data_IF_316659916269
#
_entry.id   IF_316659916269
#
_cell.length_a   1.000
_cell.length_b   1.000
_cell.length_c   1.000
_cell.angle_alpha   90.00
_cell.angle_beta   90.00
_cell.angle_gamma   90.00
#
_symmetry.space_group_name_H-M   'P 1'
#
loop_
_entity.id
_entity.type
_entity.pdbx_description
1 polymer ?
#
# COMPACT_ATOMS: atom_id res chain seq x y z
N UNK A 1 -28.04 -28.47 -61.22
CA UNK A 1 -28.94 -27.64 -59.88
C UNK A 1 -28.52 -26.38 -59.71
N UNK A 2 -28.88 -25.47 -60.74
CA UNK A 2 -28.14 -24.12 -60.72
C UNK A 2 -27.80 -23.22 -59.24
N UNK A 3 -26.64 -22.79 -59.13
CA UNK A 3 -26.36 -21.55 -58.02
C UNK A 3 -24.89 -21.50 -57.78
N UNK A 4 -24.04 -20.55 -58.55
CA UNK A 4 -23.27 -19.27 -58.39
C UNK A 4 -22.32 -19.08 -57.70
N UNK A 5 -21.68 -19.03 -57.84
CA UNK A 5 -20.80 -17.80 -58.43
C UNK A 5 -20.38 -16.81 -56.95
N UNK A 6 -19.44 -16.05 -56.63
CA UNK A 6 -18.34 -15.64 -57.46
C UNK A 6 -17.25 -15.21 -56.32
N UNK A 7 -15.95 -15.81 -56.63
CA UNK A 7 -15.15 -14.63 -57.27
C UNK A 7 -14.21 -13.25 -56.77
N UNK A 8 -12.99 -12.78 -56.07
CA UNK A 8 -11.85 -13.12 -56.93
C UNK A 8 -10.25 -12.39 -56.03
N UNK A 9 -9.46 -13.64 -56.16
CA UNK A 9 -7.92 -13.09 -55.84
C UNK A 9 -7.32 -12.56 -55.47
N UNK A 10 -6.14 -12.38 -54.67
CA UNK A 10 -5.08 -11.64 -54.63
C UNK A 10 -4.27 -11.61 -56.35
N UNK A 11 -2.91 -10.48 -55.84
CA UNK A 11 -1.95 -10.31 -56.70
C UNK A 11 -0.75 -10.04 -56.02
N UNK A 12 0.34 -10.81 -56.84
CA UNK A 12 1.55 -11.26 -56.07
C UNK A 12 2.71 -9.67 -56.28
N UNK A 13 3.16 -9.21 -55.16
CA UNK A 13 4.41 -8.97 -55.32
C UNK A 13 5.36 -8.47 -56.54
N UNK A 14 5.38 -6.76 -56.04
CA UNK A 14 6.56 -6.14 -57.19
C UNK A 14 7.29 -5.55 -56.26
N UNK A 15 8.89 -5.72 -56.02
CA UNK A 15 9.76 -5.33 -55.34
C UNK A 15 10.06 -3.93 -55.61
N UNK A 16 10.18 -3.43 -54.72
CA UNK A 16 11.64 -1.78 -55.01
C UNK A 16 12.26 -1.41 -53.43
N UNK A 17 13.02 -0.89 -53.76
CA UNK A 17 14.66 -0.89 -53.62
C UNK A 17 14.88 -0.80 -51.60
N UNK A 18 15.49 -1.23 -51.46
CA UNK A 18 16.65 -1.26 -49.95
C UNK A 18 16.98 0.49 -49.81
N UNK A 19 16.98 1.41 -49.76
CA UNK A 19 17.57 2.64 -49.12
C UNK A 19 17.75 2.24 -47.66
N UNK A 20 19.62 2.46 -47.95
CA UNK A 20 20.36 2.11 -46.68
C UNK A 20 20.62 3.72 -46.21
N UNK A 21 20.33 4.08 -45.00
CA UNK A 21 20.60 4.82 -44.09
C UNK A 21 21.67 4.98 -43.28
N UNK A 22 22.60 5.86 -43.60
CA UNK A 22 23.92 5.52 -42.60
C UNK A 22 23.37 6.35 -41.23
N UNK A 23 22.76 5.02 -40.03
CA UNK A 23 22.97 5.55 -38.71
C UNK A 23 24.07 6.61 -37.96
N UNK A 24 24.18 7.35 -37.97
CA UNK A 24 25.41 8.20 -37.36
C UNK A 24 25.04 8.31 -35.91
N UNK A 25 25.79 7.46 -35.44
CA UNK A 25 25.47 6.93 -33.26
C UNK A 25 25.70 8.56 -32.76
N UNK A 26 25.12 9.30 -32.62
CA UNK A 26 25.02 9.96 -31.37
C UNK A 26 24.94 9.77 -30.31
N UNK A 27 26.06 9.59 -29.79
CA UNK A 27 26.01 9.11 -28.13
C UNK A 27 25.41 10.09 -27.43
N UNK A 28 24.38 10.21 -27.09
CA UNK A 28 23.94 11.26 -26.02
C UNK A 28 23.49 10.28 -24.28
N UNK A 29 24.53 10.62 -23.87
CA UNK A 29 24.91 10.57 -22.38
C UNK A 29 23.58 11.19 -21.48
N UNK A 30 23.19 10.43 -20.98
CA UNK A 30 21.88 10.95 -20.25
C UNK A 30 22.62 11.06 -18.89
N UNK A 31 22.36 11.67 -17.81
CA UNK A 31 22.86 11.76 -16.02
C UNK A 31 21.36 11.15 -15.67
N UNK A 32 22.09 10.27 -14.61
CA UNK A 32 21.13 9.17 -13.87
C UNK A 32 20.22 9.78 -12.91
N UNK A 33 18.84 9.55 -12.11
CA UNK A 33 18.03 9.44 -11.08
C UNK A 33 17.15 10.21 -11.52
N UNK A 34 16.32 10.29 -11.91
CA UNK A 34 14.49 10.76 -11.52
C UNK A 34 13.98 10.87 -10.07
N UNK A 35 14.66 12.06 -9.57
CA UNK A 35 14.11 12.02 -8.13
C UNK A 35 12.54 12.20 -7.84
N UNK A 36 11.96 11.41 -7.18
CA UNK A 36 10.08 11.84 -6.76
C UNK A 36 10.18 12.83 -6.19
N UNK A 37 10.17 14.37 -5.74
CA UNK A 37 9.55 15.31 -5.62
C UNK A 37 8.29 15.04 -5.28
N UNK A 38 8.37 14.70 -3.73
CA UNK A 38 6.46 15.20 -3.10
C UNK A 38 5.83 16.46 -2.55
N UNK A 39 5.63 17.29 -3.23
CA UNK A 39 4.87 18.48 -2.87
C UNK A 39 3.65 18.08 -2.08
N UNK A 40 3.76 18.68 -1.13
CA UNK A 40 2.16 18.48 0.06
C UNK A 40 1.00 18.86 -0.71
N UNK A 41 0.21 18.39 -1.06
CA UNK A 41 -1.20 19.04 -1.26
C UNK A 41 -1.77 18.63 -0.05
N UNK A 42 -1.90 19.33 0.78
CA UNK A 42 -3.12 18.97 2.11
C UNK A 42 -4.09 19.65 1.86
N UNK A 43 -5.74 19.53 2.16
CA UNK A 43 -6.24 19.97 2.17
C UNK A 43 -6.96 20.14 3.00
N UNK A 44 -6.73 21.48 4.03
CA UNK A 44 -7.18 21.99 5.34
C UNK A 44 -8.07 23.31 4.92
N UNK A 45 -9.75 23.20 5.57
CA UNK A 45 -10.12 23.90 5.47
C UNK A 45 -9.84 25.57 6.46
N UNK A 46 -9.58 26.64 6.01
CA UNK A 46 -9.89 27.92 6.23
C UNK A 46 -9.23 28.89 5.28
N UNK A 47 -10.23 29.57 5.21
CA UNK A 47 -9.75 31.42 5.40
C UNK A 47 -8.42 31.97 5.20
N UNK A 48 -8.30 32.72 3.74
CA UNK A 48 -7.60 33.57 3.65
C UNK A 48 -6.19 33.97 4.26
N UNK A 49 -5.11 33.77 4.17
CA UNK A 49 -4.65 34.76 2.64
C UNK A 49 -3.20 34.10 1.99
N UNK A 50 -2.78 34.11 0.30
CA UNK A 50 -1.76 34.82 0.23
C UNK A 50 -0.56 33.68 -0.46
N UNK A 51 -0.54 33.04 -1.14
CA UNK A 51 0.60 32.67 -2.49
C UNK A 51 0.51 31.56 -2.91
N UNK A 52 0.56 30.50 -3.89
CA UNK A 52 0.59 31.08 -5.27
C UNK A 52 -0.33 30.67 -6.41
N UNK A 53 -1.46 30.82 -7.11
CA UNK A 53 -2.41 31.06 -7.23
C UNK A 53 -2.35 30.70 -9.37
N UNK A 54 -2.12 29.01 -9.38
CA UNK A 54 -3.09 28.63 -10.39
C UNK A 54 -4.49 29.08 -10.92
N UNK A 55 -4.43 30.01 -11.58
CA UNK A 55 -6.16 30.25 -11.38
C UNK A 55 -6.89 29.10 -11.84
N UNK A 56 -8.30 29.02 -11.44
CA UNK A 56 -8.95 27.62 -10.74
C UNK A 56 -9.24 27.23 -12.72
N UNK A 57 -8.78 26.00 -12.82
CA UNK A 57 -9.62 25.61 -14.45
C UNK A 57 -10.68 24.53 -14.05
N UNK A 58 -11.80 25.19 -14.85
CA UNK A 58 -12.78 24.42 -15.13
C UNK A 58 -12.97 23.17 -14.28
N UNK A 59 -13.70 22.97 -13.14
CA UNK A 59 -13.98 21.60 -12.89
C UNK A 59 -14.42 20.62 -13.84
N UNK A 60 -15.25 21.01 -14.79
CA UNK A 60 -15.48 20.08 -16.03
C UNK A 60 -14.47 20.06 -17.11
N UNK A 61 -13.48 20.66 -17.27
CA UNK A 61 -11.95 20.59 -17.89
C UNK A 61 -11.22 20.03 -16.97
N UNK A 62 -10.85 20.11 -16.15
CA UNK A 62 -10.49 18.58 -15.41
C UNK A 62 -10.81 16.96 -15.29
N UNK A 63 -12.35 17.45 -15.35
CA UNK A 63 -13.27 15.66 -15.42
C UNK A 63 -12.64 15.35 -17.29
N UNK A 64 -13.05 15.92 -18.13
CA UNK A 64 -12.34 15.75 -19.43
C UNK A 64 -10.54 15.27 -19.16
N UNK A 65 -9.81 15.78 -18.79
CA UNK A 65 -8.51 15.27 -18.61
C UNK A 65 -7.96 13.99 -18.18
N UNK A 66 -8.92 14.16 -16.69
CA UNK A 66 -8.75 12.60 -16.25
C UNK A 66 -9.25 11.66 -16.93
N UNK A 67 -10.37 11.58 -17.78
CA UNK A 67 -11.38 10.59 -18.47
C UNK A 67 -10.15 10.22 -20.09
N UNK A 68 -9.56 11.76 -20.54
CA UNK A 68 -8.81 10.98 -21.58
C UNK A 68 -7.39 10.44 -21.05
N UNK A 69 -7.24 10.67 -20.12
CA UNK A 69 -5.48 10.24 -19.08
C UNK A 69 -6.29 9.08 -18.06
N UNK A 70 -7.02 8.30 -18.34
CA UNK A 70 -7.62 7.34 -18.06
C UNK A 70 -7.70 6.19 -19.43
N UNK A 71 -8.07 6.65 -20.76
CA UNK A 71 -8.38 6.28 -21.89
C UNK A 71 -6.91 6.09 -22.33
N UNK A 72 -6.08 7.09 -22.15
CA UNK A 72 -4.58 7.18 -22.99
C UNK A 72 -3.94 5.82 -22.10
N UNK A 73 -4.10 5.60 -20.54
CA UNK A 73 -3.71 4.82 -19.98
C UNK A 73 -4.44 3.09 -19.97
N UNK A 74 -5.75 3.32 -20.16
CA UNK A 74 -6.25 1.94 -20.81
C UNK A 74 -5.04 1.51 -22.17
N UNK A 75 -5.66 2.54 -23.26
CA UNK A 75 -4.76 2.24 -24.44
C UNK A 75 -3.32 2.18 -24.09
N UNK A 76 -2.41 2.02 -23.68
CA UNK A 76 -1.13 1.64 -23.22
C UNK A 76 -1.07 0.20 -22.71
N UNK A 77 -2.14 -0.01 -21.83
CA UNK A 77 -2.20 -1.28 -21.17
C UNK A 77 -2.25 -2.43 -22.06
N UNK A 78 -3.41 -1.98 -23.21
CA UNK A 78 -4.13 -3.03 -23.97
C UNK A 78 -2.95 -3.03 -25.11
N UNK A 79 -2.31 -2.18 -25.29
CA UNK A 79 -1.01 -2.18 -26.35
C UNK A 79 0.13 -3.23 -26.11
N UNK A 80 -0.03 -3.03 -24.69
CA UNK A 80 0.93 -3.74 -24.13
C UNK A 80 0.13 -5.52 -23.63
N UNK A 81 -0.50 -5.86 -24.01
CA UNK A 81 -1.37 -7.55 -23.55
C UNK A 81 -1.55 -7.22 -22.43
N UNK A 82 -1.82 -6.76 -21.45
CA UNK A 82 -2.35 -6.86 -20.21
C UNK A 82 -3.54 -6.76 -20.42
N UNK A 83 -4.44 -7.98 -19.60
CA UNK A 83 -5.77 -8.72 -19.53
C UNK A 83 -6.91 -7.15 -19.53
N UNK A 84 -8.12 -7.55 -20.33
CA UNK A 84 -9.07 -6.42 -19.77
C UNK A 84 -9.33 -6.65 -18.55
N UNK A 85 -9.43 -7.00 -17.40
CA UNK A 85 -9.39 -7.38 -16.16
C UNK A 85 -8.45 -6.35 -15.72
N UNK A 86 -7.38 -6.54 -16.00
CA UNK A 86 -6.05 -6.05 -15.11
C UNK A 86 -6.14 -4.14 -15.49
N UNK A 87 -6.37 -4.38 -16.71
CA UNK A 87 -6.78 -2.91 -17.26
C UNK A 87 -7.70 -1.88 -16.48
N UNK A 88 -9.20 -2.43 -16.36
CA UNK A 88 -9.68 -1.64 -15.65
C UNK A 88 -9.51 -2.02 -14.34
N UNK A 89 -9.29 -2.68 -13.68
CA UNK A 89 -8.47 -3.10 -12.15
C UNK A 89 -7.83 -1.87 -11.87
N UNK A 90 -7.03 -1.80 -12.57
CA UNK A 90 -5.85 -0.46 -12.38
C UNK A 90 -6.70 1.17 -12.50
N UNK A 91 -7.40 1.30 -14.02
CA UNK A 91 -7.94 2.82 -13.81
C UNK A 91 -9.03 2.89 -12.48
N UNK A 92 -9.59 2.11 -12.00
CA UNK A 92 -10.50 2.32 -10.79
C UNK A 92 -10.12 2.30 -9.62
N UNK A 93 -8.97 1.76 -9.33
CA UNK A 93 -8.05 2.40 -8.22
C UNK A 93 -6.72 2.92 -8.24
N UNK A 94 -6.84 4.01 -9.51
CA UNK A 94 -5.38 4.77 -9.13
C UNK A 94 -5.90 6.10 -9.53
N UNK A 95 -7.02 6.45 -8.93
CA UNK A 95 -7.23 8.02 -8.92
C UNK A 95 -5.96 8.57 -8.75
N UNK A 96 -4.91 8.37 -7.69
CA UNK A 96 -4.34 9.59 -7.42
C UNK A 96 -2.69 9.35 -7.98
N UNK A 97 -2.86 8.08 -9.14
CA UNK A 97 -2.23 7.96 -10.59
C UNK A 97 -2.42 9.12 -11.41
N UNK A 98 -4.06 9.31 -11.55
CA UNK A 98 -4.50 9.85 -12.77
C UNK A 98 -4.20 10.90 -11.99
N UNK A 99 -4.26 12.08 -11.00
CA UNK A 99 -4.17 12.77 -10.49
C UNK A 99 -2.90 13.71 -10.77
N UNK A 100 -1.92 12.47 -10.68
CA UNK A 100 0.08 13.13 -11.45
C UNK A 100 -0.26 12.97 -12.37
N UNK A 101 -1.11 12.25 -13.24
CA UNK A 101 -0.45 12.34 -14.70
C UNK A 101 -1.66 13.65 -15.20
N UNK A 102 -2.56 14.36 -14.52
CA UNK A 102 -2.93 15.69 -14.19
C UNK A 102 -2.21 16.87 -14.28
N UNK A 103 -1.44 16.30 -13.33
CA UNK A 103 -0.51 17.48 -12.80
C UNK A 103 0.68 17.57 -13.74
N UNK A 104 1.33 16.55 -14.44
CA UNK A 104 2.27 16.16 -14.81
C UNK A 104 1.65 16.89 -16.40
N UNK A 105 0.73 17.26 -16.88
CA UNK A 105 0.11 17.76 -18.14
C UNK A 105 0.10 18.93 -17.69
N UNK A 106 -0.58 19.62 -16.40
CA UNK A 106 -0.73 20.71 -16.11
C UNK A 106 0.72 21.89 -16.30
N UNK A 107 2.22 20.53 -15.85
CA UNK A 107 3.45 21.57 -16.07
C UNK A 107 4.10 21.39 -17.19
N UNK A 108 3.70 20.07 -18.26
CA UNK A 108 3.72 20.74 -19.60
C UNK A 108 3.26 21.55 -20.67
N UNK A 109 1.95 22.13 -20.22
CA UNK A 109 0.84 23.19 -20.81
C UNK A 109 0.94 24.24 -19.96
N UNK A 110 1.79 24.55 -19.49
CA UNK A 110 2.12 25.41 -18.33
C UNK A 110 0.98 26.67 -19.21
N UNK A 111 1.33 27.19 -20.05
CA UNK A 111 1.27 28.25 -21.12
C UNK A 111 -0.28 28.29 -21.98
N UNK A 112 -1.15 26.94 -22.36
CA UNK A 112 -2.23 26.61 -22.74
C UNK A 112 -3.48 26.66 -21.71
N UNK A 113 -3.19 26.33 -20.36
CA UNK A 113 -3.98 26.95 -19.16
C UNK A 113 -4.00 27.94 -18.86
N UNK A 114 -2.95 29.05 -18.69
CA UNK A 114 -3.13 30.49 -18.53
C UNK A 114 -3.52 31.18 -19.36
N UNK A 115 -4.12 30.56 -20.83
CA UNK A 115 -4.77 31.40 -21.66
C UNK A 115 -6.57 30.91 -21.95
N UNK A 116 -6.28 29.54 -21.05
CA UNK A 116 -7.92 28.93 -20.74
C UNK A 116 -8.25 28.19 -22.02
N UNK A 117 -7.58 27.69 -22.88
CA UNK A 117 -7.73 26.68 -24.10
C UNK A 117 -7.90 25.19 -23.50
N UNK A 118 -8.56 24.81 -23.61
CA UNK A 118 -8.64 23.02 -23.76
C UNK A 118 -7.70 22.34 -24.71
N UNK A 119 -6.98 21.34 -23.97
CA UNK A 119 -5.96 20.34 -24.73
C UNK A 119 -6.67 19.33 -25.85
N UNK A 120 -6.42 19.32 -27.19
CA UNK A 120 -7.17 18.03 -27.62
C UNK A 120 -6.82 16.79 -27.26
N UNK A 121 -7.15 16.22 -27.71
CA UNK A 121 -6.69 14.54 -27.46
C UNK A 121 -5.62 14.25 -28.07
N UNK A 122 -5.01 14.29 -28.96
CA UNK A 122 -3.52 14.37 -29.39
C UNK A 122 -2.56 15.13 -28.64
N UNK A 123 -3.13 16.32 -28.06
CA UNK A 123 -1.98 17.12 -27.31
C UNK A 123 -1.83 16.27 -25.96
N UNK A 124 -2.98 15.57 -25.18
CA UNK A 124 -2.69 15.05 -24.09
C UNK A 124 -2.49 13.69 -24.35
N UNK A 125 -2.70 12.58 -25.55
CA UNK A 125 -1.70 11.66 -25.76
C UNK A 125 -0.47 11.90 -25.79
N UNK A 126 0.11 12.86 -26.67
CA UNK A 126 1.54 13.27 -26.83
C UNK A 126 2.41 12.94 -25.65
N UNK A 127 1.60 13.87 -24.78
CA UNK A 127 2.55 14.19 -23.95
C UNK A 127 2.54 13.29 -22.79
N UNK A 128 1.56 12.03 -22.86
CA UNK A 128 1.41 11.27 -21.37
C UNK A 128 2.05 9.83 -22.14
N UNK A 129 1.77 9.74 -23.23
CA UNK A 129 2.39 8.51 -24.07
C UNK A 129 3.62 8.24 -23.96
N UNK A 130 4.70 9.23 -23.79
CA UNK A 130 6.49 8.88 -23.57
C UNK A 130 6.68 8.90 -22.62
N UNK A 131 5.85 9.33 -21.60
CA UNK A 131 6.17 9.09 -20.11
C UNK A 131 5.53 7.64 -19.70
N UNK A 132 4.21 7.31 -20.22
CA UNK A 132 3.90 5.97 -20.13
C UNK A 132 4.60 4.54 -20.82
N UNK A 133 5.08 5.31 -21.80
CA UNK A 133 5.72 4.13 -22.29
C UNK A 133 7.22 3.85 -21.69
N UNK A 134 7.79 4.62 -21.06
CA UNK A 134 8.92 4.88 -20.35
C UNK A 134 8.33 4.20 -18.77
N UNK A 135 7.58 4.59 -18.27
CA UNK A 135 7.71 4.12 -16.68
C UNK A 135 7.09 2.41 -17.19
N UNK A 136 6.49 1.72 -18.17
CA UNK A 136 6.14 0.46 -18.46
C UNK A 136 7.36 -0.05 -19.30
N UNK A 137 8.55 0.54 -19.41
CA UNK A 137 9.76 -0.27 -19.84
C UNK A 137 10.74 -0.31 -18.31
N UNK A 138 10.10 -0.02 -17.59
CA UNK A 138 11.18 0.08 -16.21
C UNK A 138 10.26 -1.05 -15.25
N UNK A 139 8.95 -1.28 -15.59
CA UNK A 139 8.19 -1.75 -14.53
C UNK A 139 7.89 -2.88 -15.44
N UNK A 140 7.47 -3.26 -16.50
CA UNK A 140 7.17 -4.69 -17.48
C UNK A 140 6.03 -4.78 -16.39
N UNK A 141 5.92 -6.26 -16.29
CA UNK A 141 4.78 -6.89 -15.60
C UNK A 141 4.09 -6.33 -14.49
N UNK A 142 4.80 -5.50 -13.91
CA UNK A 142 4.79 -5.35 -12.45
C UNK A 142 4.16 -3.63 -12.49
N UNK A 143 4.29 -3.29 -13.75
CA UNK A 143 3.31 -1.80 -14.13
C UNK A 143 1.96 -1.41 -13.40
N UNK A 144 1.04 -2.76 -13.47
CA UNK A 144 -0.12 -2.40 -13.29
C UNK A 144 0.12 -2.33 -11.46
N UNK A 145 0.34 -2.84 -10.72
CA UNK A 145 0.70 -3.00 -9.46
C UNK A 145 1.33 -1.36 -9.51
N UNK A 146 2.48 -1.00 -9.98
CA UNK A 146 3.01 0.78 -9.56
C UNK A 146 2.02 1.44 -9.97
N UNK A 147 1.03 1.36 -10.74
CA UNK A 147 -0.20 1.95 -10.81
C UNK A 147 -0.87 2.43 -9.95
N UNK A 148 -1.76 0.85 -9.53
CA UNK A 148 -2.27 0.36 -8.38
C UNK A 148 -2.30 1.01 -7.06
N UNK A 149 -1.06 1.21 -6.82
CA UNK A 149 0.01 1.25 -5.56
C UNK A 149 0.15 2.87 -5.27
N UNK A 150 0.36 3.16 -6.32
CA UNK A 150 1.01 4.88 -6.31
C UNK A 150 0.28 5.74 -4.82
N UNK A 151 0.97 6.51 -4.31
CA UNK A 151 2.77 6.43 -4.64
C UNK A 151 3.58 5.62 -3.53
N UNK A 152 2.52 4.78 -2.99
CA UNK A 152 3.62 3.64 -2.58
C UNK A 152 4.25 2.51 -3.18
N UNK A 153 5.44 1.85 -3.29
CA UNK A 153 6.29 1.47 -4.59
C UNK A 153 5.70 -0.60 -4.18
N UNK A 154 5.10 -0.63 -5.06
CA UNK A 154 5.06 -2.36 -5.22
C UNK A 154 6.28 -3.19 -5.17
N UNK A 155 6.01 -3.67 -4.31
CA UNK A 155 6.73 -5.25 -3.75
C UNK A 155 6.65 -5.99 -5.15
N UNK A 156 7.50 -6.14 -6.13
CA UNK A 156 7.75 -6.89 -7.20
C UNK A 156 8.16 -8.67 -6.36
N UNK A 157 6.79 -9.51 -6.50
CA UNK A 157 6.33 -10.72 -6.00
C UNK A 157 7.02 -11.39 -7.84
N UNK A 158 8.06 -12.15 -7.78
CA UNK A 158 9.13 -12.90 -8.69
C UNK A 158 7.90 -14.83 -8.67
N UNK A 159 7.60 -14.42 -10.23
CA UNK A 159 6.56 -16.10 -10.25
C UNK A 159 7.47 -17.07 -10.28
N UNK A 160 7.16 -18.21 -9.63
CA UNK A 160 7.94 -19.32 -10.04
C UNK A 160 7.62 -20.16 -10.99
N UNK A 161 8.57 -21.43 -11.50
CA UNK A 161 7.93 -22.77 -11.54
C UNK A 161 9.48 -23.10 -12.77
N UNK A 162 9.30 -24.95 -12.54
CA UNK A 162 9.21 -25.95 -11.65
C UNK A 162 10.78 -26.77 -11.39
N UNK A 163 10.56 -27.24 -10.24
CA UNK A 163 11.01 -28.87 -9.70
C UNK A 163 11.88 -29.07 -10.75
N UNK A 164 13.04 -30.58 -9.86
CA UNK A 164 13.58 -31.45 -9.82
C UNK A 164 14.71 -31.15 -8.86
N UNK A 165 14.57 -32.13 -7.77
CA UNK A 165 15.31 -32.90 -6.62
C UNK A 165 15.52 -34.49 -6.82
N UNK A 166 16.98 -34.97 -6.12
CA UNK A 166 17.42 -34.33 -5.03
C UNK A 166 19.21 -34.97 -5.44
N UNK A 167 20.04 -34.54 -4.40
CA UNK A 167 20.78 -35.67 -3.16
C UNK A 167 22.30 -34.97 -3.36
N UNK A 168 22.75 -35.03 -1.88
CA UNK A 168 23.99 -35.70 -1.25
C UNK A 168 25.02 -34.06 -0.54
N UNK A 169 24.76 -34.13 0.87
CA UNK A 169 26.32 -33.86 1.37
C UNK A 169 27.21 -32.56 1.92
N UNK A 170 26.95 -31.65 2.83
CA UNK A 170 27.49 -31.50 3.80
C UNK A 170 29.09 -30.63 3.24
N UNK A 171 29.10 -29.33 3.15
CA UNK A 171 30.13 -28.64 3.89
C UNK A 171 30.36 -26.42 3.50
N UNK A 172 29.86 -26.05 4.33
CA UNK A 172 30.38 -24.77 4.50
C UNK A 172 31.06 -23.87 3.09
N UNK A 173 30.45 -22.58 2.76
CA UNK A 173 30.91 -21.39 2.34
C UNK A 173 29.29 -20.49 2.51
N UNK A 174 29.41 -19.37 3.43
CA UNK A 174 29.33 -18.04 3.03
C UNK A 174 28.47 -17.56 1.73
N UNK A 175 27.14 -17.16 2.40
CA UNK A 175 26.56 -15.87 1.60
C UNK A 175 25.82 -16.23 0.36
N UNK A 176 23.96 -15.41 1.26
CA UNK A 176 23.82 -14.50 0.40
C UNK A 176 22.05 -14.93 0.84
N UNK A 177 21.26 -13.78 2.30
CA UNK A 177 19.92 -13.33 2.38
C UNK A 177 19.69 -12.15 2.19
N UNK A 178 19.98 -11.38 0.96
CA UNK A 178 19.60 -9.87 1.00
C UNK A 178 18.59 -9.24 0.83
N UNK A 179 17.20 -9.63 0.97
CA UNK A 179 16.09 -9.30 0.35
C UNK A 179 15.05 -9.15 1.14
N UNK A 180 15.44 -10.08 2.59
CA UNK A 180 14.65 -8.94 3.81
C UNK A 180 14.89 -8.56 4.92
N UNK A 181 15.99 -7.82 4.16
CA UNK A 181 16.46 -7.06 5.35
C UNK A 181 16.02 -5.16 5.37
N UNK A 182 15.78 -4.88 4.04
CA UNK A 182 15.92 -3.42 3.88
C UNK A 182 14.48 -2.55 4.42
N UNK A 183 13.55 -3.10 4.80
CA UNK A 183 12.35 -2.58 5.22
C UNK A 183 12.65 -2.65 6.63
N UNK A 184 13.33 -3.76 7.22
CA UNK A 184 13.37 -3.72 8.93
C UNK A 184 14.56 -3.23 9.13
N UNK A 185 15.98 -2.93 8.29
CA UNK A 185 16.78 -2.01 8.82
C UNK A 185 16.33 -0.57 9.02
N UNK A 186 15.27 -0.44 7.88
CA UNK A 186 14.31 1.37 7.44
C UNK A 186 14.47 1.26 9.18
N UNK A 187 13.18 0.20 9.25
CA UNK A 187 12.10 0.73 10.61
C UNK A 187 13.38 0.49 11.74
N UNK A 188 14.52 0.12 11.75
CA UNK A 188 15.28 0.25 12.82
C UNK A 188 15.74 1.29 12.74
N UNK A 189 16.54 1.79 11.98
CA UNK A 189 17.07 2.88 11.34
C UNK A 189 16.37 4.06 12.20
N UNK A 190 14.99 4.24 11.92
CA UNK A 190 14.16 5.00 12.72
C UNK A 190 13.95 5.06 14.14
N UNK A 191 14.43 4.15 14.78
CA UNK A 191 14.34 3.48 16.23
C UNK A 191 15.73 3.86 17.10
N UNK A 192 16.67 3.21 16.11
CA UNK A 192 18.02 3.38 16.64
C UNK A 192 18.96 4.56 15.68
N UNK A 193 18.70 5.64 15.20
CA UNK A 193 19.28 6.53 14.84
C UNK A 193 19.55 7.28 15.78
N UNK A 194 21.56 6.86 15.97
CA UNK A 194 21.99 7.43 16.04
C UNK A 194 22.35 9.22 15.73
N UNK A 195 21.66 9.81 15.52
CA UNK A 195 21.87 11.43 14.73
C UNK A 195 22.40 12.01 15.83
N UNK A 196 23.28 13.07 16.34
CA UNK A 196 24.04 13.63 17.29
C UNK A 196 22.94 14.16 18.08
N UNK A 197 23.08 14.36 19.85
CA UNK A 197 21.82 14.37 20.47
C UNK A 197 21.24 15.55 20.16
N UNK A 198 19.96 15.71 19.65
CA UNK A 198 18.97 16.36 20.00
C UNK A 198 17.42 15.59 19.45
N UNK A 199 16.49 15.25 19.72
CA UNK A 199 15.28 14.74 19.66
C UNK A 199 14.90 13.25 19.16
N UNK A 200 15.00 12.21 20.05
CA UNK A 200 14.09 11.19 19.78
C UNK A 200 13.22 11.29 19.13
N UNK A 201 12.64 10.28 18.25
CA UNK A 201 11.29 10.60 17.71
C UNK A 201 10.18 11.25 18.67
N UNK A 202 8.91 11.47 18.56
CA UNK A 202 7.96 11.71 19.49
C UNK A 202 7.56 10.47 20.00
N UNK A 203 7.16 9.58 19.25
CA UNK A 203 6.58 8.02 18.96
C UNK A 203 7.57 7.67 20.02
N UNK A 204 8.69 7.47 20.50
CA UNK A 204 9.66 6.43 20.84
C UNK A 204 10.00 7.40 22.32
N UNK A 205 10.12 8.45 22.42
CA UNK A 205 9.75 9.09 23.85
C UNK A 205 8.48 8.95 24.43
N UNK A 206 7.46 9.28 23.79
CA UNK A 206 6.55 8.76 24.78
C UNK A 206 6.08 7.26 24.67
N UNK A 207 6.70 6.22 24.03
CA UNK A 207 7.03 5.25 24.31
C UNK A 207 7.66 4.70 25.66
N UNK A 208 8.66 5.28 25.89
CA UNK A 208 9.54 4.89 26.79
C UNK A 208 8.79 5.89 28.31
N UNK A 209 8.23 7.07 28.13
CA UNK A 209 7.66 7.54 29.28
C UNK A 209 6.56 6.82 29.72
N UNK A 210 6.14 5.43 28.96
CA UNK A 210 5.19 4.75 29.23
C UNK A 210 5.54 3.33 30.06
N UNK A 211 7.14 3.04 29.28
CA UNK A 211 7.68 2.44 30.47
C UNK A 211 8.02 1.40 29.44
N UNK A 212 8.31 1.67 28.24
CA UNK A 212 8.98 0.66 26.62
C UNK A 212 10.15 1.29 27.08
N UNK A 213 11.45 0.22 27.52
CA UNK A 213 12.60 0.64 26.91
C UNK A 213 12.92 0.21 25.35
N UNK A 214 14.09 0.69 25.27
CA UNK A 214 14.38 1.28 23.93
C UNK A 214 14.73 -0.11 23.15
N UNK A 215 15.41 -1.41 23.94
CA UNK A 215 15.72 -2.27 23.05
C UNK A 215 13.97 -3.48 22.63
N UNK A 216 13.38 -3.27 23.65
CA UNK A 216 11.73 -3.60 23.67
C UNK A 216 11.17 -3.19 22.44
N UNK A 217 10.97 -1.59 22.40
CA UNK A 217 10.27 -0.63 20.83
C UNK A 217 11.27 -1.13 20.00
N UNK A 218 12.62 -1.28 19.62
CA UNK A 218 13.53 -2.44 18.70
C UNK A 218 12.91 -3.65 18.62
N UNK A 219 13.01 -4.40 19.59
CA UNK A 219 12.41 -5.52 19.64
C UNK A 219 11.31 -6.13 18.96
N UNK A 220 10.07 -4.79 19.23
CA UNK A 220 8.57 -4.36 18.70
C UNK A 220 8.78 -4.46 16.85
N UNK A 221 9.96 -3.59 16.80
CA UNK A 221 10.01 -2.96 15.26
C UNK A 221 10.90 -4.22 14.34
N UNK A 222 11.44 -5.02 15.12
CA UNK A 222 12.41 -5.56 14.47
C UNK A 222 11.19 -6.91 13.50
N UNK A 223 9.89 -7.32 14.84
CA UNK A 223 8.92 -8.44 14.62
C UNK A 223 8.01 -7.30 13.62
N UNK A 224 7.80 -6.67 13.99
CA UNK A 224 6.80 -5.60 12.90
C UNK A 224 6.91 -4.44 12.83
N UNK A 225 7.75 -4.16 11.67
CA UNK A 225 8.18 -2.88 11.28
C UNK A 225 7.32 -1.82 10.88
N UNK A 226 5.79 -2.40 10.56
CA UNK A 226 5.11 -1.03 10.48
C UNK A 226 4.75 -0.13 11.65
N UNK A 227 4.90 -0.86 13.09
CA UNK A 227 5.16 -0.18 13.88
C UNK A 227 5.53 0.94 14.50
N UNK A 228 7.05 0.89 13.74
CA UNK A 228 7.37 2.46 13.35
C UNK A 228 7.25 3.50 12.52
N UNK A 229 5.96 3.25 12.15
CA UNK A 229 5.36 4.22 10.84
C UNK A 229 4.20 4.69 11.91
N UNK A 230 3.45 4.03 12.94
CA UNK A 230 2.77 4.34 13.21
C UNK A 230 2.32 5.92 14.20
N UNK A 231 1.85 6.46 13.51
CA UNK A 231 1.37 8.03 14.40
C UNK A 231 0.90 7.85 15.73
N UNK A 232 1.62 9.00 16.32
CA UNK A 232 1.27 9.11 18.17
C UNK A 232 0.54 9.01 18.01
N UNK A 233 -0.31 10.23 17.72
CA UNK A 233 -1.84 11.12 17.72
C UNK A 233 -2.95 9.87 17.52
N UNK A 234 -2.92 9.70 15.94
CA UNK A 234 -3.60 8.58 15.47
C UNK A 234 -3.82 7.61 15.79
N UNK A 235 -2.97 6.63 16.21
CA UNK A 235 -2.80 5.19 16.51
C UNK A 235 -2.05 4.82 18.01
N UNK A 236 -1.11 5.49 18.74
CA UNK A 236 -0.29 4.75 19.21
C UNK A 236 -1.23 5.78 20.69
N UNK A 237 -1.61 6.68 20.95
CA UNK A 237 -2.10 7.41 21.87
C UNK A 237 -3.61 6.77 22.04
N UNK A 238 -4.53 6.64 21.02
CA UNK A 238 -5.29 6.20 21.28
C UNK A 238 -6.15 5.06 21.85
N UNK A 239 -5.04 4.16 21.23
CA UNK A 239 -5.23 2.89 21.98
C UNK A 239 -4.63 2.52 23.35
N UNK A 240 -3.55 3.32 23.59
CA UNK A 240 -3.35 3.64 25.31
C UNK A 240 -4.13 3.98 26.17
N UNK A 241 -5.28 5.25 25.70
CA UNK A 241 -5.76 5.54 26.28
C UNK A 241 -7.10 4.53 26.31
N UNK A 242 -7.54 3.89 25.24
CA UNK A 242 -8.57 2.98 25.70
C UNK A 242 -8.21 2.01 26.30
N UNK A 243 -6.75 1.34 26.24
CA UNK A 243 -6.77 0.28 27.42
C UNK A 243 -6.61 1.16 28.84
N UNK A 244 -6.07 1.80 29.32
CA UNK A 244 -6.71 2.69 30.71
C UNK A 244 -8.07 3.25 30.79
N UNK A 245 -8.44 3.10 30.08
CA UNK A 245 -10.21 3.41 30.30
C UNK A 245 -10.74 1.59 30.18
N UNK A 246 -10.54 0.92 29.88
CA UNK A 246 -10.31 -0.42 30.02
C UNK A 246 -10.01 -0.70 31.73
N UNK A 247 -9.15 -0.31 32.58
CA UNK A 247 -9.06 -0.82 33.82
C UNK A 247 -7.54 -1.02 33.39
N UNK A 248 -6.94 -1.57 32.59
CA UNK A 248 -5.51 -1.82 32.54
C UNK A 248 -4.45 -1.12 33.59
N UNK A 249 -4.05 -1.32 34.58
CA UNK A 249 -2.86 -0.53 34.88
C UNK A 249 -1.94 0.07 33.80
N UNK A 250 -1.23 1.62 34.04
CA UNK A 250 -0.39 1.78 33.26
C UNK A 250 0.98 1.08 32.82
N UNK A 251 1.34 0.49 34.02
CA UNK A 251 2.56 -0.65 34.24
C UNK A 251 2.19 -1.92 33.19
N UNK A 252 1.08 -2.19 32.60
CA UNK A 252 0.75 -3.51 32.30
C UNK A 252 0.58 -3.09 30.51
N UNK A 253 0.30 -1.69 30.49
CA UNK A 253 0.43 -1.59 28.84
C UNK A 253 1.55 -1.68 28.02
N UNK A 254 2.76 -1.42 28.22
CA UNK A 254 4.02 -2.15 27.87
C UNK A 254 4.13 -3.05 27.48
N UNK A 255 3.34 -4.20 28.50
CA UNK A 255 3.61 -5.81 27.97
C UNK A 255 2.67 -6.10 26.96
N UNK A 256 1.20 -5.05 27.22
CA UNK A 256 0.51 -5.45 25.99
C UNK A 256 1.12 -5.21 24.80
N UNK A 257 1.82 -4.11 24.40
CA UNK A 257 2.10 -3.63 23.03
C UNK A 257 3.30 -4.00 22.70
N UNK A 258 4.15 -4.73 23.23
CA UNK A 258 5.46 -5.33 22.95
C UNK A 258 4.57 -6.80 23.17
N UNK A 259 3.65 -7.64 23.15
CA UNK A 259 2.83 -8.75 22.48
C UNK A 259 2.11 -8.94 21.65
N UNK A 260 1.48 -7.68 21.41
CA UNK A 260 0.59 -7.19 20.51
C UNK A 260 0.45 -5.45 19.54
N UNK A 261 1.41 -5.61 18.89
CA UNK A 261 1.63 -3.77 18.41
C UNK A 261 0.84 -4.05 17.73
N UNK A 262 -0.11 -4.62 16.60
CA UNK A 262 -1.04 -4.60 15.95
C UNK A 262 -2.06 -4.13 16.69
N UNK A 263 -2.33 -4.02 18.08
CA UNK A 263 -3.56 -3.16 18.35
C UNK A 263 -3.90 -1.75 17.90
N UNK A 264 -2.50 -1.35 17.62
CA UNK A 264 -2.18 0.36 17.29
C UNK A 264 -2.70 0.42 15.78
N UNK A 265 -2.73 -0.54 15.11
CA UNK A 265 -2.73 -0.81 13.67
C UNK A 265 -4.02 -0.93 13.29
N UNK A 266 -5.29 -1.25 14.19
CA UNK A 266 -6.36 -2.08 14.15
C UNK A 266 -8.00 -0.29 14.64
N UNK A 267 -8.21 -0.37 13.28
CA UNK A 267 -9.64 0.72 13.79
C UNK A 267 -10.12 0.16 15.23
N UNK A 268 -9.96 1.39 16.49
CA UNK A 268 -11.05 1.21 17.65
C UNK A 268 -12.47 1.01 17.33
N UNK A 269 -13.12 2.00 16.33
CA UNK A 269 -14.51 2.05 16.47
C UNK A 269 -15.12 0.69 15.32
N UNK A 270 -14.35 1.06 14.25
CA UNK A 270 -14.76 -0.44 13.77
C UNK A 270 -14.53 -1.56 13.93
N UNK A 271 -13.67 -1.81 14.44
CA UNK A 271 -12.90 -3.20 14.91
C UNK A 271 -13.54 -3.53 16.11
N UNK A 272 -12.08 -3.23 16.91
CA UNK A 272 -11.99 -3.37 18.48
C UNK A 272 -12.87 -3.13 19.66
N UNK A 273 -13.65 -2.30 19.42
CA UNK A 273 -15.06 -2.19 19.94
C UNK A 273 -16.08 -2.99 19.57
N UNK A 274 -16.26 -2.98 18.55
CA UNK A 274 -17.50 -4.27 17.61
C UNK A 274 -16.92 -5.73 18.52
N UNK A 275 -15.89 -6.01 18.22
CA UNK A 275 -15.52 -7.36 18.45
C UNK A 275 -15.51 -7.30 19.92
N UNK A 276 -15.20 -6.12 21.12
CA UNK A 276 -15.40 -6.40 22.79
C UNK A 276 -16.82 -6.55 22.24
N UNK A 277 -17.56 -6.16 22.20
CA UNK A 277 -19.14 -5.73 22.38
C UNK A 277 -19.74 -7.65 22.01
N UNK A 278 -19.12 -8.12 20.89
CA UNK A 278 -19.62 -9.00 20.48
C UNK A 278 -19.19 -10.26 21.73
N UNK A 279 -17.63 -9.95 21.84
CA UNK A 279 -17.34 -11.32 23.21
C UNK A 279 -18.46 -11.00 24.91
N UNK A 280 -18.46 -9.49 25.05
CA UNK A 280 -19.24 -9.71 26.05
C UNK A 280 -20.74 -10.03 25.77
N UNK A 281 -21.48 -9.98 24.73
CA UNK A 281 -22.40 -11.01 24.19
C UNK A 281 -22.51 -12.56 24.32
N UNK A 282 -21.39 -12.83 24.65
CA UNK A 282 -20.96 -14.23 24.66
C UNK A 282 -20.63 -14.81 26.39
N UNK A 283 -20.75 -13.89 27.58
CA UNK A 283 -20.92 -13.86 29.04
C UNK A 283 -19.50 -13.39 29.00
N UNK A 284 -18.72 -12.96 28.57
CA UNK A 284 -17.34 -12.32 29.14
C UNK A 284 -17.59 -10.66 29.95
N UNK A 285 -17.46 -10.91 31.12
CA UNK A 285 -17.34 -9.92 32.11
C UNK A 285 -16.34 -8.53 31.71
N UNK A 286 -17.58 -7.78 31.55
CA UNK A 286 -16.88 -6.19 30.98
C UNK A 286 -15.38 -6.01 32.29
N UNK A 287 -15.34 -5.72 33.13
CA UNK A 287 -14.56 -6.24 34.56
C UNK A 287 -13.47 -6.84 34.48
N UNK A 288 -13.30 -7.72 33.98
CA UNK A 288 -12.36 -8.58 33.22
C UNK A 288 -11.29 -8.59 32.34
N UNK A 289 -11.74 -7.15 31.43
CA UNK A 289 -11.08 -7.21 29.96
C UNK A 289 -9.63 -6.80 30.47
N UNK A 290 -8.84 -5.97 31.55
CA UNK A 290 -7.95 -6.03 31.80
C UNK A 290 -6.79 -7.39 31.84
N UNK A 291 -7.07 -7.90 32.28
CA UNK A 291 -7.30 -9.17 32.78
C UNK A 291 -6.61 -10.55 31.81
N UNK A 292 -8.02 -10.26 30.89
CA UNK A 292 -8.21 -10.91 29.31
C UNK A 292 -7.14 -10.46 28.59
N UNK A 293 -6.68 -8.89 28.53
CA UNK A 293 -5.81 -8.51 27.59
C UNK A 293 -4.14 -8.36 28.00
N UNK A 294 -4.12 -8.24 29.08
CA UNK A 294 -3.01 -8.61 29.59
C UNK A 294 -2.10 -10.40 29.33
N UNK A 295 -3.41 -11.45 29.63
CA UNK A 295 -2.87 -12.72 29.14
C UNK A 295 -2.92 -12.50 27.94
N UNK A 296 -3.88 -12.38 27.03
CA UNK A 296 -3.84 -12.59 25.11
C UNK A 296 -4.13 -11.57 24.68
N UNK A 297 -3.67 -10.45 24.41
CA UNK A 297 -4.07 -9.05 23.87
C UNK A 297 -4.48 -9.03 22.31
N UNK A 298 -4.46 -10.93 21.40
CA UNK A 298 -4.21 -11.27 20.30
C UNK A 298 -5.85 -11.66 19.99
N UNK A 299 -6.78 -11.43 21.14
CA UNK A 299 -7.89 -12.14 21.14
C UNK A 299 -9.07 -11.04 20.45
N UNK A 300 -8.27 -9.41 20.31
CA UNK A 300 -9.30 -8.50 20.03
C UNK A 300 -8.56 -8.24 18.40
N UNK A 301 -7.78 -9.12 18.04
CA UNK A 301 -7.15 -9.12 16.70
C UNK A 301 -7.17 -9.59 16.16
N UNK A 302 -8.25 -10.42 15.90
CA UNK A 302 -9.06 -11.95 15.49
C UNK A 302 -10.12 -11.61 14.62
N UNK A 303 -9.96 -12.55 13.46
CA UNK A 303 -11.06 -11.66 12.58
C UNK A 303 -12.16 -12.39 12.79
N UNK A 304 -13.69 -12.09 12.33
CA UNK A 304 -15.18 -12.42 13.16
C UNK A 304 -15.20 -13.81 12.41
N UNK A 305 -14.76 -14.13 11.52
CA UNK A 305 -14.58 -15.61 11.16
C UNK A 305 -14.01 -16.42 11.72
N UNK A 306 -12.84 -16.23 11.94
CA UNK A 306 -11.48 -16.89 13.16
C UNK A 306 -12.39 -17.62 14.18
N UNK A 307 -12.97 -16.20 14.97
CA UNK A 307 -13.44 -15.60 16.67
C UNK A 307 -14.74 -17.10 16.65
N UNK A 308 -15.56 -16.78 15.53
CA UNK A 308 -16.86 -17.97 15.44
C UNK A 308 -16.53 -19.15 14.58
N UNK A 309 -15.20 -19.49 14.15
CA UNK A 309 -15.23 -20.74 14.38
C UNK A 309 -14.57 -21.45 15.27
N UNK A 310 -14.24 -20.57 16.32
CA UNK A 310 -13.51 -21.16 17.74
C UNK A 310 -14.74 -21.31 18.32
N UNK A 311 -15.76 -20.34 18.31
CA UNK A 311 -16.90 -20.95 19.18
C UNK A 311 -17.99 -21.82 18.54
N UNK A 312 -18.27 -22.10 17.69
CA UNK A 312 -18.66 -22.71 16.78
C UNK A 312 -18.50 -24.39 17.26
N UNK A 313 -17.11 -24.55 17.75
CA UNK A 313 -16.46 -25.84 18.30
C UNK A 313 -16.59 -26.05 19.54
N UNK A 314 -16.49 -24.83 20.27
CA UNK A 314 -17.45 -25.03 21.68
C UNK A 314 -18.32 -25.20 22.14
N UNK A 315 -19.64 -24.63 21.18
CA UNK A 315 -20.76 -24.50 21.05
C UNK A 315 -21.05 -26.06 20.83
N UNK A 316 -20.19 -27.13 19.82
CA UNK A 316 -20.80 -28.58 19.91
C UNK A 316 -20.52 -29.37 20.84
N UNK A 317 -18.89 -28.84 21.46
CA UNK A 317 -18.51 -29.48 22.78
C UNK A 317 -19.45 -29.75 24.18
N UNK A 318 -20.50 -28.66 23.91
CA UNK A 318 -22.15 -28.52 24.60
C UNK A 318 -22.03 -27.04 25.44
N UNK A 319 -20.28 -26.24 25.46
CA UNK A 319 -20.57 -25.31 26.32
C UNK A 319 -22.05 -24.00 26.27
N UNK A 320 -22.04 -23.64 27.38
CA UNK A 320 -23.24 -22.46 27.20
C UNK A 320 -22.30 -21.16 26.66
N UNK A 321 -22.99 -19.87 26.54
CA UNK A 321 -22.36 -18.88 26.78
C UNK A 321 -21.75 -18.28 27.79
N UNK A 322 -22.34 -18.53 28.91
CA UNK A 322 -21.70 -18.47 30.33
C UNK A 322 -20.36 -19.30 30.36
N UNK A 323 -20.18 -20.61 29.81
CA UNK A 323 -19.42 -20.92 30.33
C UNK A 323 -18.07 -20.70 29.41
N UNK A 324 -18.55 -20.43 28.44
CA UNK A 324 -17.69 -20.09 27.08
C UNK A 324 -17.14 -18.74 27.60
N UNK A 325 -17.62 -17.47 28.20
CA UNK A 325 -17.69 -16.44 28.62
C UNK A 325 -16.52 -16.38 29.62
N UNK A 326 -16.43 -17.77 30.33
CA UNK A 326 -15.14 -18.13 31.62
C UNK A 326 -14.65 -18.87 31.16
N UNK A 327 -14.39 -19.17 30.33
CA UNK A 327 -13.41 -20.11 29.31
C UNK A 327 -12.11 -18.90 28.40
N UNK A 328 -13.06 -18.25 27.95
CA UNK A 328 -12.42 -17.39 27.26
C UNK A 328 -11.72 -16.05 28.48
N UNK A 329 -12.23 -15.98 29.25
CA UNK A 329 -11.17 -15.05 30.48
C UNK A 329 -10.35 -15.62 31.17
N UNK A 330 -10.31 -17.27 31.58
CA UNK A 330 -9.57 -18.24 32.30
C UNK A 330 -8.12 -18.69 31.46
N UNK A 331 -8.26 -18.79 29.89
CA UNK A 331 -7.59 -19.49 28.67
C UNK A 331 -7.84 -18.57 27.33
N UNK A 332 -7.38 -17.59 27.35
CA UNK A 332 -7.84 -16.90 25.73
C UNK A 332 -6.92 -17.00 24.67
N UNK A 333 -6.26 -18.29 24.90
CA UNK A 333 -5.31 -19.04 23.98
C UNK A 333 -5.88 -20.23 23.49
N UNK A 334 -7.27 -20.45 23.24
CA UNK A 334 -8.19 -21.82 22.70
C UNK A 334 -8.41 -21.31 21.05
#
# INVERSE_FOLDING_TARGET
MIAFCTSIRFPELLFLPKVNFPVTRIQVSFPAKVVFSCGKFEVAESSIDGSSSLSAVPPTLLTAEKEEAKAILNLCLKKQGFSNSAASRAINKSDVFVDHLVSKLHSVHKSRYLVGRELTTLEIRDALSPYLETLLEEHGNAFVDVVENFPNRPVERRSASPISSPTFASESKVVSDLAVDSKKLRALARVSETVPAEKLPQHVVYLIELGLDLEKIQGITQRFPAFAYYSLEGKVRPVVEFLLDLGVPKTNIPIILVKRPQLCGISLSENLIPTMKYLESLGLDNKKWAKVLYRFPALLTYSRQKLKSTLDFLYEMGLSDESIGKVLTCCPNI
#
